data_IF_608907585624
#
_entry.id   IF_608907585624
#
_cell.length_a   1.000
_cell.length_b   1.000
_cell.length_c   1.000
_cell.angle_alpha   90.00
_cell.angle_beta   90.00
_cell.angle_gamma   90.00
#
_symmetry.space_group_name_H-M   'P 1'
#
loop_
_entity.id
_entity.type
_entity.pdbx_description
1 polymer ?
#
# COMPACT_ATOMS: atom_id res chain seq x y z
N UNK A 1 -17.63 -13.55 10.25
CA UNK A 1 -17.26 -13.08 10.43
C UNK A 1 -16.81 -12.64 10.15
N UNK A 2 -16.42 -12.58 9.84
CA UNK A 2 -15.88 -12.01 9.69
C UNK A 2 -15.10 -11.37 9.73
N UNK A 3 -14.92 -11.08 9.34
CA UNK A 3 -14.29 -10.82 8.74
C UNK A 3 -13.89 -10.17 8.86
N UNK A 4 -13.87 -9.84 9.21
CA UNK A 4 -13.61 -8.98 8.65
C UNK A 4 -12.60 -7.90 8.61
N UNK A 5 -12.64 -7.04 7.57
CA UNK A 5 -12.01 -6.59 7.13
C UNK A 5 -12.09 -5.15 7.63
N UNK A 6 -11.61 -4.51 8.43
CA UNK A 6 -11.92 -3.43 9.50
C UNK A 6 -12.90 -2.40 8.20
N UNK A 7 -13.97 -2.25 8.57
CA UNK A 7 -14.25 -0.96 7.56
C UNK A 7 -13.70 0.48 7.19
N UNK A 8 -12.95 0.81 7.96
CA UNK A 8 -11.95 2.12 8.35
C UNK A 8 -10.99 1.85 7.64
N UNK A 9 -10.00 0.96 7.28
CA UNK A 9 -9.34 0.66 6.54
C UNK A 9 -8.99 -0.27 5.28
N UNK A 10 -8.62 0.65 4.13
CA UNK A 10 -8.72 -0.15 2.68
C UNK A 10 -7.29 -0.53 2.44
N UNK A 11 -7.07 -1.45 1.61
CA UNK A 11 -5.92 -1.82 0.88
C UNK A 11 -4.79 -0.73 0.50
N UNK A 12 -5.51 0.08 -0.09
CA UNK A 12 -4.75 1.65 -0.21
C UNK A 12 -4.16 2.14 0.61
N UNK A 13 -5.13 2.21 1.76
CA UNK A 13 -4.50 2.86 2.98
C UNK A 13 -3.46 2.35 3.69
N UNK A 14 -3.44 1.05 3.59
CA UNK A 14 -2.70 -0.02 4.54
C UNK A 14 -0.91 -0.05 3.67
N UNK A 15 -1.44 0.19 2.06
CA UNK A 15 0.04 0.15 1.34
C UNK A 15 0.48 1.47 1.27
N UNK A 16 -0.98 3.01 1.31
CA UNK A 16 0.06 3.44 1.65
C UNK A 16 1.09 3.95 3.15
N UNK A 17 0.57 3.36 4.51
CA UNK A 17 1.17 3.25 5.83
C UNK A 17 2.51 2.64 5.21
N UNK A 18 2.65 1.73 4.48
CA UNK A 18 3.95 1.43 4.54
C UNK A 18 4.76 1.94 3.54
N UNK A 19 3.99 2.58 2.88
CA UNK A 19 4.90 3.12 1.54
C UNK A 19 5.55 4.73 2.28
N UNK A 20 4.97 5.17 3.44
CA UNK A 20 5.34 6.13 4.48
C UNK A 20 6.42 5.65 5.37
N UNK A 21 6.35 4.70 5.83
CA UNK A 21 7.08 4.23 6.83
C UNK A 21 8.41 3.66 6.36
N UNK A 22 8.89 3.28 4.65
CA UNK A 22 10.14 3.19 4.04
C UNK A 22 10.69 4.53 3.59
N UNK A 23 9.86 5.61 3.38
CA UNK A 23 10.03 6.77 3.53
C UNK A 23 10.39 7.49 4.61
N UNK A 24 9.59 7.15 5.77
CA UNK A 24 10.47 7.68 6.68
C UNK A 24 11.92 7.16 7.50
N UNK A 25 11.96 5.84 7.14
CA UNK A 25 13.58 5.03 7.14
C UNK A 25 14.42 5.74 6.54
N UNK A 26 13.69 6.71 5.45
CA UNK A 26 15.13 7.26 5.12
C UNK A 26 15.30 8.57 5.17
N UNK A 27 14.51 9.23 6.21
CA UNK A 27 14.29 10.56 6.49
C UNK A 27 13.69 11.51 4.83
N UNK A 28 12.73 10.66 4.69
CA UNK A 28 12.04 11.81 3.61
C UNK A 28 10.73 12.02 4.16
N UNK A 29 10.84 13.23 3.67
CA UNK A 29 9.69 14.23 3.63
C UNK A 29 8.02 13.42 3.01
N UNK A 30 7.21 13.57 3.34
CA UNK A 30 6.09 13.30 2.35
C UNK A 30 6.03 14.64 0.83
N UNK A 31 6.54 15.35 1.37
CA UNK A 31 6.77 16.12 -0.13
C UNK A 31 8.01 15.66 -0.84
N UNK A 32 8.85 15.10 -0.58
CA UNK A 32 9.96 14.58 -1.12
C UNK A 32 9.55 13.31 -1.40
N UNK A 33 9.20 12.41 -1.47
CA UNK A 33 8.46 11.10 -1.56
C UNK A 33 7.40 11.43 -2.55
N UNK A 34 6.90 12.20 -2.62
CA UNK A 34 5.63 12.91 -3.92
C UNK A 34 6.73 13.76 -5.18
N UNK A 35 7.57 14.15 -4.61
CA UNK A 35 8.88 14.73 -5.75
C UNK A 35 9.31 13.80 -6.44
N UNK A 36 9.67 12.90 -6.11
CA UNK A 36 10.51 11.35 -6.18
C UNK A 36 9.33 11.01 -7.14
N UNK A 37 8.50 10.83 -6.87
CA UNK A 37 7.42 9.83 -7.77
C UNK A 37 6.59 10.61 -8.91
N UNK A 38 6.85 11.63 -9.28
CA UNK A 38 6.59 12.77 -9.96
C UNK A 38 5.24 13.13 -10.20
N UNK A 39 4.86 13.06 -8.50
CA UNK A 39 3.13 13.45 -8.18
C UNK A 39 3.50 14.91 -7.32
N UNK A 40 1.87 15.73 -7.60
CA UNK A 40 1.61 16.97 -6.73
C UNK A 40 1.98 16.45 -4.99
N UNK A 41 2.20 17.84 -4.45
CA UNK A 41 2.58 17.21 -2.56
C UNK A 41 1.28 16.86 -2.54
N UNK A 42 0.11 17.63 -2.89
CA UNK A 42 -1.19 17.14 -2.15
C UNK A 42 -1.72 15.37 -2.68
N UNK A 43 -0.72 15.20 -3.12
CA UNK A 43 -1.51 13.69 -3.82
C UNK A 43 -1.35 12.70 -2.59
N UNK A 44 -0.67 12.82 -1.48
CA UNK A 44 -0.20 12.16 -0.28
C UNK A 44 -1.58 12.10 0.74
N UNK A 45 -1.56 13.57 1.09
CA UNK A 45 -2.52 13.98 1.90
C UNK A 45 -3.94 13.72 1.22
N UNK A 46 -4.27 13.47 0.30
CA UNK A 46 -5.39 13.46 -0.63
C UNK A 46 -5.95 11.51 -0.14
N UNK A 47 -4.55 10.83 -0.61
CA UNK A 47 -5.23 8.87 -0.35
C UNK A 47 -4.95 8.92 0.87
N UNK A 48 -4.02 9.62 2.15
CA UNK A 48 -4.32 9.48 3.25
C UNK A 48 -5.97 9.99 4.08
N UNK A 49 -6.11 10.91 3.42
CA UNK A 49 -7.54 11.22 3.76
C UNK A 49 -8.55 10.51 3.45
N UNK A 50 -8.77 9.85 1.96
CA UNK A 50 -9.67 9.13 0.95
C UNK A 50 -9.76 7.66 1.35
N UNK A 51 -8.39 7.35 1.61
CA UNK A 51 -8.40 5.77 1.48
C UNK A 51 -7.96 5.00 0.36
N UNK A 52 -7.81 6.29 -0.89
CA UNK A 52 -8.09 5.43 -2.22
C UNK A 52 -7.13 5.96 -3.11
N UNK A 53 -6.43 5.25 -3.56
CA UNK A 53 -5.68 5.24 -5.01
C UNK A 53 -6.08 4.57 -5.99
N UNK A 54 -4.70 5.02 -7.43
CA UNK A 54 -5.23 3.72 -8.40
C UNK A 54 -3.88 3.29 -8.09
N UNK A 55 -3.76 2.04 -8.84
CA UNK A 55 -2.72 1.60 -8.82
C UNK A 55 -0.86 2.06 -9.08
N UNK A 56 -1.62 2.96 -10.40
CA UNK A 56 -0.17 3.06 -10.77
C UNK A 56 0.31 4.65 -9.75
N UNK A 57 -0.59 5.23 -9.09
CA UNK A 57 -0.21 6.10 -8.61
C UNK A 57 0.64 5.55 -6.98
N UNK A 58 0.29 4.26 -6.29
CA UNK A 58 0.99 3.59 -5.31
C UNK A 58 1.90 3.40 -6.13
N UNK A 59 2.10 2.44 -7.36
CA UNK A 59 3.56 2.05 -7.79
C UNK A 59 4.47 3.15 -8.19
N UNK A 60 3.67 4.57 -8.55
CA UNK A 60 4.56 5.11 -8.82
C UNK A 60 5.71 5.95 -7.34
N UNK A 61 5.24 5.84 -6.46
CA UNK A 61 5.30 5.79 -4.70
C UNK A 61 6.11 4.72 -4.16
N UNK A 62 5.88 4.03 -4.84
CA UNK A 62 6.90 2.32 -4.24
C UNK A 62 8.23 2.52 -4.88
N UNK A 63 7.92 2.46 -6.51
CA UNK A 63 9.24 2.58 -7.37
C UNK A 63 10.11 4.04 -6.61
N UNK A 64 9.78 5.02 -6.34
CA UNK A 64 10.09 6.28 -5.64
C UNK A 64 11.34 5.02 -4.80
N UNK A 65 11.06 4.74 -4.06
CA UNK A 65 11.61 4.16 -2.61
C UNK A 65 12.29 2.72 -3.21
N UNK A 66 12.31 2.32 -4.44
CA UNK A 66 12.94 1.19 -4.89
C UNK A 66 11.92 -0.12 -4.75
N UNK A 67 11.19 0.12 -4.40
CA UNK A 67 10.08 -0.88 -3.96
C UNK A 67 9.43 -1.27 -5.38
N UNK A 68 8.17 -2.30 -5.26
CA UNK A 68 7.51 -2.72 -6.42
C UNK A 68 6.32 -3.20 -5.73
N UNK A 69 4.46 -2.59 -6.47
CA UNK A 69 3.76 -3.88 -5.79
C UNK A 69 3.74 -5.10 -6.86
N UNK A 70 3.62 -5.85 -5.77
CA UNK A 70 3.37 -7.17 -6.37
C UNK A 70 2.20 -7.94 -5.40
N UNK A 71 1.69 -9.51 -5.47
CA UNK A 71 1.06 -10.54 -4.86
C UNK A 71 2.07 -11.43 -4.28
N UNK A 72 1.33 -11.52 -2.88
CA UNK A 72 2.39 -12.69 -2.47
C UNK A 72 1.03 -13.37 -1.68
N UNK A 73 1.66 -14.69 -1.65
CA UNK A 73 0.46 -15.66 -1.24
C UNK A 73 0.07 -15.47 0.34
N UNK A 74 -1.30 -15.28 0.56
CA UNK A 74 -1.98 -15.32 2.03
C UNK A 74 -1.91 -16.52 2.76
N UNK A 75 -0.77 -16.27 3.84
CA UNK A 75 -0.48 -17.54 4.66
C UNK A 75 -2.12 -18.11 4.54
N UNK A 76 -2.83 -17.74 5.57
CA UNK A 76 -3.97 -18.51 5.27
C UNK A 76 -4.24 -18.93 4.02
N UNK A 77 -4.54 -18.44 3.39
CA UNK A 77 -4.95 -19.01 1.56
C UNK A 77 -3.95 -20.32 1.55
N UNK A 78 -2.88 -19.94 1.35
CA UNK A 78 -1.89 -20.86 1.21
C UNK A 78 -2.01 -22.45 1.80
N UNK A 79 -2.21 -22.40 3.10
CA UNK A 79 -2.53 -23.39 3.80
C UNK A 79 -4.09 -24.56 3.48
N UNK A 80 -4.85 -23.10 3.46
CA UNK A 80 -5.95 -24.08 2.79
C UNK A 80 -5.81 -24.80 1.59
N UNK A 81 -5.43 -23.78 0.33
CA UNK A 81 -4.97 -24.91 -0.67
C UNK A 81 -4.10 -25.82 -1.02
N UNK A 82 -2.85 -26.28 0.41
CA UNK A 82 -2.28 -27.30 0.85
C UNK A 82 -3.15 -28.47 1.63
N UNK A 83 -3.97 -27.76 2.04
CA UNK A 83 -5.36 -28.99 2.68
C UNK A 83 -6.33 -29.48 1.82
N UNK A 84 -6.38 -28.79 0.37
CA UNK A 84 -7.44 -29.40 -0.05
C UNK A 84 -8.48 -28.14 -0.03
N UNK A 85 -8.51 -27.46 1.04
CA UNK A 85 -9.91 -27.13 1.17
C UNK A 85 -10.97 -26.14 0.10
N UNK A 86 -9.76 -25.50 -0.41
CA UNK A 86 -10.60 -24.66 -1.81
C UNK A 86 -11.33 -25.63 -2.72
N UNK A 87 -11.16 -26.33 -3.01
CA UNK A 87 -11.61 -27.12 -4.14
C UNK A 87 -12.15 -28.38 -3.33
#
# INVERSE_FOLDING_TARGET
>A
MANKIPQTTSVAATLMADILAHARARDWTQSQLAERAGLPDSSISRIKRSGRADLDTLARLAAALGLRLTLVPDHDYAEKINRGELF
#
